data_IF_569272957661
#
_entry.id   IF_569272957661
#
_cell.length_a   1.000
_cell.length_b   1.000
_cell.length_c   1.000
_cell.angle_alpha   90.00
_cell.angle_beta   90.00
_cell.angle_gamma   90.00
#
_symmetry.space_group_name_H-M   'P 1'
#
loop_
_entity.id
_entity.type
_entity.pdbx_description
1 polymer ?
#
# COMPACT_ATOMS: atom_id res chain seq x y z
N UNK A 1 -5.60 -4.57 26.71
CA UNK A 1 -4.94 -4.79 25.31
C UNK A 1 -5.81 -3.40 25.17
N UNK A 2 -4.48 -2.01 24.73
CA UNK A 2 -4.74 -1.04 24.02
C UNK A 2 -5.22 -0.94 22.39
N UNK A 3 -5.96 -0.44 22.51
CA UNK A 3 -6.31 -0.06 21.08
C UNK A 3 -5.96 1.00 20.25
N UNK A 4 -4.89 1.31 19.11
CA UNK A 4 -3.77 1.94 18.58
C UNK A 4 -4.57 2.17 17.16
N UNK A 5 -4.85 3.05 15.98
CA UNK A 5 -4.81 3.86 14.73
C UNK A 5 -3.48 3.73 14.01
N UNK A 6 -3.42 3.59 13.11
CA UNK A 6 -1.94 3.95 12.37
C UNK A 6 -1.44 5.59 12.93
N UNK A 7 -2.47 6.53 13.05
CA UNK A 7 -2.27 7.82 13.66
C UNK A 7 -2.08 8.15 15.27
N UNK A 8 -2.32 7.28 16.01
CA UNK A 8 -2.41 7.13 17.11
C UNK A 8 -1.29 6.34 17.94
N UNK A 9 -0.09 5.57 16.91
CA UNK A 9 0.97 5.39 17.53
C UNK A 9 1.72 6.12 18.15
N UNK A 10 2.28 5.85 19.90
CA UNK A 10 3.27 6.82 20.28
C UNK A 10 4.68 6.88 19.54
N UNK A 11 4.85 8.05 19.68
CA UNK A 11 6.45 8.33 19.59
C UNK A 11 7.50 7.89 20.29
N UNK A 12 8.43 7.22 20.60
CA UNK A 12 9.69 7.05 21.33
C UNK A 12 10.80 7.47 21.07
N UNK A 13 12.02 7.04 22.10
CA UNK A 13 12.77 7.95 21.62
C UNK A 13 13.67 6.46 20.90
N UNK A 14 15.06 7.06 20.20
CA UNK A 14 15.53 6.36 19.29
C UNK A 14 15.37 6.29 17.56
N UNK A 15 15.68 5.09 17.17
CA UNK A 15 15.64 5.33 16.09
C UNK A 15 13.95 4.87 15.95
N UNK A 16 13.77 6.27 14.96
CA UNK A 16 12.12 6.37 14.51
C UNK A 16 12.07 6.31 12.99
N UNK A 17 10.66 4.88 12.97
CA UNK A 17 10.25 4.90 11.26
C UNK A 17 9.25 6.12 11.12
N UNK A 18 9.25 6.76 10.24
CA UNK A 18 8.81 7.96 9.85
C UNK A 18 8.05 7.37 8.59
N UNK A 19 6.46 7.50 8.15
CA UNK A 19 5.97 7.78 7.12
C UNK A 19 5.96 8.68 5.50
N UNK A 20 6.32 7.82 4.55
CA UNK A 20 6.88 8.73 3.54
C UNK A 20 6.24 10.59 3.33
N UNK A 21 4.69 10.57 4.30
CA UNK A 21 4.34 11.76 4.68
C UNK A 21 4.74 12.76 5.74
N UNK A 22 5.96 12.12 6.74
CA UNK A 22 6.19 12.37 7.88
C UNK A 22 5.14 12.72 9.09
N UNK A 23 4.08 11.96 8.65
CA UNK A 23 3.00 12.55 9.59
C UNK A 23 2.87 11.20 10.67
N UNK A 24 3.40 10.30 10.50
CA UNK A 24 3.42 8.88 11.50
C UNK A 24 5.01 8.59 11.83
N UNK A 25 5.45 8.83 13.29
CA UNK A 25 6.49 8.35 13.55
C UNK A 25 6.62 7.23 14.46
N UNK A 26 7.11 5.74 14.33
CA UNK A 26 6.84 4.47 14.93
C UNK A 26 8.49 4.56 15.49
N UNK A 27 8.56 4.06 17.03
CA UNK A 27 9.67 3.86 17.40
C UNK A 27 10.40 2.68 17.18
N UNK A 28 11.28 2.30 16.40
CA UNK A 28 12.34 1.02 16.56
C UNK A 28 12.99 0.81 17.31
N UNK A 29 13.36 0.02 17.90
CA UNK A 29 14.64 -0.49 18.48
C UNK A 29 15.59 -1.35 17.42
N UNK A 30 16.87 -1.56 17.49
CA UNK A 30 17.93 -2.43 16.65
C UNK A 30 16.34 -3.92 17.14
N UNK A 31 17.01 -4.35 17.66
CA UNK A 31 16.10 -5.67 17.94
C UNK A 31 14.93 -5.51 17.78
N UNK A 32 13.42 -4.76 17.28
CA UNK A 32 12.57 -4.91 16.83
C UNK A 32 12.51 -4.72 15.36
N UNK A 33 13.85 -4.52 15.11
CA UNK A 33 13.88 -4.07 13.82
C UNK A 33 14.56 -5.54 12.96
N UNK A 34 15.75 -5.95 14.04
CA UNK A 34 15.70 -6.96 13.30
C UNK A 34 14.91 -8.27 13.55
N UNK A 35 13.94 -8.37 14.40
CA UNK A 35 12.94 -9.16 14.74
C UNK A 35 11.71 -9.14 13.41
N UNK A 36 11.42 -7.92 12.69
CA UNK A 36 10.25 -7.59 11.83
C UNK A 36 11.21 -8.36 10.36
N UNK A 37 12.41 -7.88 10.27
CA UNK A 37 13.53 -8.62 9.23
C UNK A 37 13.39 -10.13 9.11
N UNK A 38 13.51 -10.65 10.18
CA UNK A 38 13.06 -12.42 10.52
C UNK A 38 11.60 -12.87 10.31
N UNK A 39 10.78 -11.60 10.88
CA UNK A 39 9.35 -12.68 10.59
C UNK A 39 9.12 -12.29 8.86
N UNK A 40 9.51 -11.76 8.61
CA UNK A 40 9.31 -11.24 7.12
C UNK A 40 10.00 -12.41 6.23
N UNK A 41 11.39 -12.59 6.51
CA UNK A 41 12.50 -13.98 5.83
C UNK A 41 11.55 -15.02 6.28
N UNK A 42 10.58 -15.56 7.61
CA UNK A 42 10.05 -16.76 7.74
C UNK A 42 9.24 -16.45 6.95
N UNK A 43 8.03 -15.35 6.49
CA UNK A 43 6.88 -15.06 5.31
C UNK A 43 7.63 -15.62 4.33
N UNK A 44 8.69 -15.38 3.39
CA UNK A 44 9.03 -15.64 2.31
C UNK A 44 9.57 -16.93 1.75
N UNK A 45 9.59 -17.82 2.94
CA UNK A 45 10.44 -18.82 2.91
C UNK A 45 8.97 -20.27 3.03
N UNK A 46 8.31 -19.41 3.87
CA UNK A 46 6.66 -19.80 4.13
C UNK A 46 5.69 -19.79 2.50
N UNK A 47 6.19 -19.06 1.96
CA UNK A 47 5.75 -18.42 0.54
C UNK A 47 6.55 -19.57 -0.27
N UNK A 48 7.80 -20.24 -0.37
CA UNK A 48 8.28 -21.05 -0.79
C UNK A 48 9.52 -20.42 -1.81
N UNK A 49 10.21 -19.02 -0.98
CA UNK A 49 11.41 -18.46 -1.61
C UNK A 49 12.52 -19.14 -0.86
N UNK A 50 13.81 -19.44 -1.90
CA UNK A 50 14.57 -20.91 -1.16
C UNK A 50 16.19 -19.99 -1.88
N UNK A 51 17.50 -20.60 -1.02
CA UNK A 51 18.93 -20.11 -1.43
C UNK A 51 19.12 -20.52 -2.81
N UNK A 52 18.07 -20.87 -3.96
CA UNK A 52 18.24 -21.50 -5.46
C UNK A 52 17.32 -20.18 -6.07
N UNK A 53 16.88 -18.90 -5.30
CA UNK A 53 16.01 -18.21 -6.01
C UNK A 53 17.30 -16.87 -6.21
N UNK A 54 16.65 -15.87 -7.11
CA UNK A 54 17.59 -15.22 -7.21
C UNK A 54 16.27 -13.32 -7.20
N UNK A 55 16.26 -13.01 -6.37
CA UNK A 55 15.08 -11.78 -6.20
C UNK A 55 15.71 -10.37 -6.57
N UNK A 56 14.66 -9.76 -6.86
CA UNK A 56 14.89 -8.00 -7.56
C UNK A 56 13.78 -7.80 -6.82
N UNK A 57 13.85 -6.60 -6.00
CA UNK A 57 12.91 -5.73 -4.69
C UNK A 57 12.38 -4.50 -5.33
N UNK A 58 11.27 -4.13 -6.31
CA UNK A 58 11.36 -3.18 -6.61
C UNK A 58 10.32 -2.38 -6.14
N UNK A 59 10.37 -1.66 -5.29
CA UNK A 59 9.69 -1.27 -4.63
C UNK A 59 10.36 -0.08 -4.05
N UNK A 60 9.52 1.47 -3.50
CA UNK A 60 9.83 2.03 -2.93
C UNK A 60 10.77 1.86 -1.72
N UNK A 61 11.34 2.64 -0.90
CA UNK A 61 12.46 3.19 0.51
C UNK A 61 12.08 4.64 0.54
N UNK A 62 12.04 5.26 -0.04
CA UNK A 62 11.38 6.76 0.48
C UNK A 62 10.45 7.22 1.53
N UNK A 63 11.16 7.07 2.82
CA UNK A 63 10.46 7.00 4.24
C UNK A 63 9.73 6.18 4.61
N UNK A 64 9.57 4.93 3.37
CA UNK A 64 8.72 3.52 3.30
C UNK A 64 9.57 2.44 4.11
N UNK A 65 9.59 1.37 5.13
CA UNK A 65 10.65 0.72 5.67
C UNK A 65 10.50 -0.41 4.62
N UNK A 66 9.32 -0.94 4.05
CA UNK A 66 8.80 -2.26 3.71
C UNK A 66 10.05 -2.57 2.67
N UNK A 67 10.55 -1.85 1.28
CA UNK A 67 11.44 -1.96 0.78
C UNK A 67 12.83 -2.68 1.07
N UNK A 68 13.06 -1.59 2.17
CA UNK A 68 14.62 -2.14 2.89
C UNK A 68 14.47 -3.47 3.66
N UNK A 69 13.12 -3.46 4.64
CA UNK A 69 12.87 -4.70 5.69
C UNK A 69 12.97 -6.26 4.50
N UNK A 70 12.26 -5.80 3.13
CA UNK A 70 12.27 -7.00 2.66
C UNK A 70 13.13 -7.63 1.81
N UNK A 71 13.97 -6.75 1.53
CA UNK A 71 15.39 -6.80 0.84
C UNK A 71 16.57 -7.59 2.01
N UNK A 72 16.56 -6.72 3.06
CA UNK A 72 17.06 -7.90 4.45
C UNK A 72 16.80 -8.93 4.17
N UNK A 73 15.66 -9.43 4.76
CA UNK A 73 14.83 -10.50 5.19
C UNK A 73 14.91 -11.52 3.65
N UNK A 74 15.21 -11.20 2.40
CA UNK A 74 15.18 -12.06 1.23
C UNK A 74 16.57 -11.74 0.94
N UNK A 75 17.74 -10.78 1.65
CA UNK A 75 19.59 -11.48 1.63
C UNK A 75 19.83 -11.84 2.27
N UNK A 76 18.81 -12.62 3.11
CA UNK A 76 19.61 -13.72 4.25
C UNK A 76 18.76 -14.75 4.06
N UNK A 77 18.00 -14.84 2.74
CA UNK A 77 17.12 -16.60 2.56
C UNK A 77 17.55 -16.61 1.03
N UNK A 78 17.59 -15.93 0.10
CA UNK A 78 17.71 -16.54 -1.52
C UNK A 78 18.98 -15.95 -1.50
N UNK A 79 19.37 -17.23 -2.66
CA UNK A 79 20.82 -17.07 -3.25
C UNK A 79 21.42 -15.75 -3.93
N UNK A 80 20.51 -14.53 -4.18
CA UNK A 80 20.96 -13.39 -4.40
C UNK A 80 19.75 -12.43 -3.94
N UNK A 81 19.80 -11.31 -4.05
CA UNK A 81 18.79 -10.24 -3.79
C UNK A 81 19.46 -8.88 -3.90
N UNK A 82 18.45 -7.89 -4.71
CA UNK A 82 18.67 -6.49 -5.44
C UNK A 82 17.47 -6.13 -5.34
N UNK A 83 17.89 -4.60 -4.70
CA UNK A 83 16.93 -3.71 -4.62
C UNK A 83 17.21 -2.98 -5.55
N UNK A 84 16.30 -2.41 -6.18
CA UNK A 84 16.13 -0.99 -7.30
C UNK A 84 15.18 -0.08 -7.55
N UNK A 85 14.40 -0.23 -6.58
CA UNK A 85 13.26 0.49 -6.40
C UNK A 85 12.35 0.51 -7.79
N UNK A 86 10.70 1.21 -7.43
CA UNK A 86 9.84 1.09 -8.87
C UNK A 86 10.26 1.74 -9.84
N UNK A 87 10.87 2.89 -9.88
CA UNK A 87 10.79 4.26 -11.04
C UNK A 87 12.32 3.43 -11.91
N UNK A 88 11.81 4.01 -13.13
CA UNK A 88 12.80 3.46 -14.48
C UNK A 88 12.97 2.03 -14.74
N UNK A 89 12.03 1.97 -15.27
CA UNK A 89 11.77 0.48 -16.17
C UNK A 89 12.91 -0.39 -16.82
N UNK A 90 13.53 0.79 -17.51
CA UNK A 90 14.73 0.15 -18.31
C UNK A 90 15.71 -0.32 -17.42
N UNK A 91 15.79 0.18 -16.08
CA UNK A 91 16.94 -0.02 -14.78
C UNK A 91 16.16 -1.64 -14.09
N UNK A 92 14.72 -1.56 -13.78
CA UNK A 92 14.39 -2.63 -13.78
C UNK A 92 14.76 -3.47 -14.61
N UNK A 93 14.69 -3.75 -15.39
CA UNK A 93 14.69 -4.69 -17.09
C UNK A 93 16.08 -4.99 -16.75
N UNK A 94 17.17 -4.01 -16.89
CA UNK A 94 18.54 -4.48 -16.78
C UNK A 94 19.34 -4.74 -15.42
N UNK A 95 18.57 -4.77 -14.26
CA UNK A 95 18.46 -5.86 -12.89
C UNK A 95 18.23 -6.69 -12.76
N UNK A 96 16.96 -7.21 -13.60
CA UNK A 96 16.52 -8.62 -13.70
C UNK A 96 17.32 -9.64 -14.58
N UNK A 97 17.57 -8.59 -15.80
CA UNK A 97 18.98 -9.41 -16.60
C UNK A 97 19.83 -9.27 -16.13
N UNK A 98 21.02 -8.48 -15.22
CA UNK A 98 21.87 -8.91 -14.57
C UNK A 98 22.36 -9.66 -13.38
N UNK A 99 20.85 -10.20 -12.32
CA UNK A 99 20.75 -10.49 -11.50
C UNK A 99 20.56 -11.93 -11.80
N UNK A 100 20.05 -12.33 -13.03
CA UNK A 100 19.19 -13.57 -13.89
C UNK A 100 18.17 -14.17 -12.64
N UNK A 101 17.21 -13.04 -12.66
CA UNK A 101 16.29 -13.14 -11.36
C UNK A 101 15.27 -13.91 -11.81
N UNK A 102 15.03 -14.97 -10.62
CA UNK A 102 13.45 -15.96 -10.63
C UNK A 102 12.58 -15.73 -9.64
N UNK A 103 12.61 -14.42 -9.51
CA UNK A 103 11.15 -13.70 -8.62
C UNK A 103 11.28 -12.27 -8.13
N UNK A 104 11.01 -11.39 -8.70
CA UNK A 104 10.45 -10.04 -8.95
C UNK A 104 9.00 -9.73 -7.05
N UNK A 105 9.85 -8.92 -6.66
CA UNK A 105 9.12 -8.33 -5.69
C UNK A 105 8.38 -6.89 -6.13
N UNK A 106 7.18 -6.63 -6.19
CA UNK A 106 7.03 -5.57 -7.05
C UNK A 106 5.31 -5.51 -6.56
N UNK A 107 4.58 -4.05 -6.52
CA UNK A 107 2.88 -3.94 -6.28
C UNK A 107 2.40 -4.43 -7.63
N UNK A 108 1.17 -4.82 -7.43
CA UNK A 108 0.35 -4.76 -8.22
C UNK A 108 0.50 -4.24 -9.81
N UNK A 109 0.17 -2.79 -9.75
CA UNK A 109 0.26 -1.92 -10.45
C UNK A 109 1.56 -1.12 -11.20
N UNK A 110 2.59 -1.88 -10.57
CA UNK A 110 4.01 -1.84 -11.17
C UNK A 110 4.36 -2.76 -11.60
N UNK A 111 3.97 -4.36 -11.44
CA UNK A 111 3.85 -5.60 -12.10
C UNK A 111 2.67 -4.94 -13.58
N UNK A 112 1.66 -4.75 -13.79
CA UNK A 112 0.76 -4.59 -14.82
C UNK A 112 1.64 -3.12 -15.52
N UNK A 113 2.15 -2.57 -14.94
CA UNK A 113 2.61 -1.28 -15.93
C UNK A 113 4.36 -1.60 -16.67
N UNK A 114 4.58 -2.79 -15.58
CA UNK A 114 6.62 -3.46 -16.05
C UNK A 114 5.87 -4.25 -17.36
N UNK A 115 4.68 -5.07 -17.38
CA UNK A 115 3.90 -5.98 -18.36
C UNK A 115 3.59 -5.02 -19.84
N UNK A 116 2.43 -4.06 -19.70
CA UNK A 116 2.48 -3.29 -20.80
C UNK A 116 4.43 -2.61 -20.85
N UNK A 117 5.14 -2.24 -20.69
CA UNK A 117 5.96 -1.52 -21.31
C UNK A 117 6.47 -2.80 -21.99
N UNK A 118 6.98 -4.18 -21.27
CA UNK A 118 7.28 -4.95 -22.17
C UNK A 118 6.76 -5.42 -23.49
N UNK A 119 5.57 -5.22 -23.93
CA UNK A 119 4.92 -4.92 -25.38
C UNK A 119 5.21 -4.18 -25.68
N UNK A 120 5.41 -3.04 -25.16
CA UNK A 120 4.72 -1.43 -26.34
C UNK A 120 5.77 -0.72 -26.55
N UNK A 121 6.87 -0.88 -25.52
CA UNK A 121 8.10 -0.32 -25.36
C UNK A 121 9.18 -1.11 -25.18
N UNK A 122 9.35 -2.13 -25.23
CA UNK A 122 10.85 -2.98 -25.06
C UNK A 122 10.62 -3.42 -26.11
N UNK A 123 9.72 -4.28 -26.82
CA UNK A 123 9.16 -5.33 -27.72
C UNK A 123 9.73 -6.61 -26.87
N UNK A 124 9.89 -6.78 -25.89
CA UNK A 124 10.73 -8.45 -25.15
C UNK A 124 9.57 -9.09 -24.51
N UNK A 125 9.10 -10.33 -24.94
CA UNK A 125 8.48 -11.16 -24.12
C UNK A 125 8.26 -11.12 -23.10
N UNK A 126 7.76 -11.14 -22.16
CA UNK A 126 7.75 -11.48 -20.64
C UNK A 126 7.89 -13.11 -20.29
N UNK A 127 7.88 -13.83 -21.03
CA UNK A 127 8.02 -15.15 -20.71
C UNK A 127 9.86 -15.36 -21.01
N UNK A 128 10.52 -14.91 -21.79
CA UNK A 128 11.67 -14.26 -21.90
C UNK A 128 13.11 -14.08 -20.93
N UNK A 129 12.00 -13.30 -20.01
CA UNK A 129 12.73 -12.86 -18.00
C UNK A 129 13.35 -14.12 -17.55
N UNK A 130 12.26 -15.46 -17.74
CA UNK A 130 12.73 -16.50 -16.90
C UNK A 130 12.04 -16.27 -15.50
N UNK A 131 11.42 -15.32 -14.97
CA UNK A 131 11.02 -15.50 -13.45
C UNK A 131 9.77 -16.55 -13.45
N UNK A 132 9.97 -17.24 -12.03
CA UNK A 132 9.11 -18.67 -11.75
C UNK A 132 8.08 -17.77 -10.80
N UNK A 133 8.23 -16.64 -9.88
CA UNK A 133 7.52 -16.46 -9.02
C UNK A 133 7.58 -14.75 -9.04
N UNK A 134 6.11 -14.13 -8.88
CA UNK A 134 5.78 -12.81 -8.86
C UNK A 134 5.21 -12.48 -7.60
N UNK A 135 5.65 -11.79 -6.79
CA UNK A 135 5.67 -11.29 -5.30
C UNK A 135 4.91 -10.17 -5.08
N UNK A 136 3.20 -10.04 -5.14
CA UNK A 136 2.67 -8.65 -5.40
C UNK A 136 2.65 -8.10 -3.47
N UNK A 137 2.67 -7.15 -3.48
CA UNK A 137 2.71 -6.29 -1.88
C UNK A 137 2.57 -5.15 -2.39
N UNK A 138 1.96 -4.64 -1.11
CA UNK A 138 1.17 -3.03 -0.89
C UNK A 138 0.60 -2.54 -1.34
N UNK A 139 -0.62 -3.06 -2.30
CA UNK A 139 -2.18 -2.64 -3.07
C UNK A 139 -2.64 -3.85 -2.69
N UNK A 140 -4.39 -2.97 -2.69
CA UNK A 140 -5.35 -4.26 -3.27
C UNK A 140 -5.14 -4.55 -4.86
N UNK A 141 -5.36 -5.59 -5.14
CA UNK A 141 -5.39 -6.33 -6.27
C UNK A 141 -6.52 -7.19 -6.47
N UNK A 142 -7.31 -7.93 -7.43
CA UNK A 142 -8.51 -7.95 -7.90
C UNK A 142 -7.64 -9.78 -8.66
N UNK A 143 -8.18 -10.90 -8.45
CA UNK A 143 -7.70 -12.27 -9.09
C UNK A 143 -7.93 -11.66 -10.57
N UNK A 144 -8.62 -11.39 -10.88
CA UNK A 144 -8.34 -11.01 -12.75
C UNK A 144 -6.74 -10.78 -13.05
N UNK A 145 -6.73 -9.35 -12.25
CA UNK A 145 -5.16 -9.03 -12.57
C UNK A 145 -4.35 -10.06 -12.19
N UNK A 146 -4.16 -10.57 -11.08
CA UNK A 146 -3.41 -11.95 -10.69
C UNK A 146 -3.04 -13.07 -11.59
N UNK A 147 -3.87 -13.54 -12.12
CA UNK A 147 -4.30 -14.82 -13.53
C UNK A 147 -3.66 -14.14 -14.73
N UNK A 148 -4.04 -13.10 -15.18
CA UNK A 148 -3.35 -12.40 -16.09
C UNK A 148 -1.62 -12.36 -16.16
N UNK A 149 -1.15 -11.30 -15.06
CA UNK A 149 -0.47 -10.97 -15.05
C UNK A 149 1.12 -13.10 -14.54
N UNK A 150 -0.07 -13.73 -14.49
CA UNK A 150 0.37 -15.22 -13.91
C UNK A 150 0.49 -15.81 -15.69
N UNK A 151 -0.20 -15.85 -16.46
CA UNK A 151 -0.68 -15.77 -17.95
C UNK A 151 0.87 -15.43 -18.70
N UNK A 152 0.70 -13.95 -18.36
CA UNK A 152 2.06 -13.34 -19.06
C UNK A 152 3.39 -13.47 -18.45
N UNK A 153 3.61 -13.39 -17.90
CA UNK A 153 4.88 -14.34 -16.87
C UNK A 153 4.99 -15.28 -17.30
N UNK A 154 4.28 -16.59 -17.26
CA UNK A 154 4.39 -17.85 -17.24
C UNK A 154 4.68 -17.87 -15.64
N UNK A 155 4.41 -16.98 -14.68
CA UNK A 155 4.88 -17.39 -13.37
C UNK A 155 3.86 -17.44 -12.12
N UNK A 156 4.31 -18.43 -11.38
CA UNK A 156 3.17 -18.09 -9.71
C UNK A 156 3.37 -17.07 -9.39
N UNK A 157 2.21 -16.33 -8.78
CA UNK A 157 1.75 -15.03 -8.32
C UNK A 157 1.61 -15.55 -6.92
N UNK A 158 2.00 -14.64 -6.21
CA UNK A 158 2.09 -14.61 -4.40
C UNK A 158 1.72 -13.34 -4.07
N UNK A 159 0.74 -13.12 -3.34
CA UNK A 159 0.20 -12.06 -2.30
C UNK A 159 0.87 -12.46 -1.17
N UNK A 160 1.47 -11.06 -1.01
CA UNK A 160 2.30 -11.29 0.19
C UNK A 160 1.29 -9.97 1.02
N UNK A 161 0.94 -10.05 2.35
CA UNK A 161 0.83 -8.84 3.10
C UNK A 161 1.79 -8.54 4.10
N UNK A 162 1.88 -7.09 3.59
CA UNK A 162 2.81 -6.33 4.41
C UNK A 162 2.15 -5.37 5.28
N UNK A 163 2.22 -5.35 6.59
CA UNK A 163 2.03 -4.35 7.60
C UNK A 163 2.34 -2.70 7.20
N UNK A 164 1.22 -2.18 6.93
CA UNK A 164 1.82 -0.58 7.12
C UNK A 164 2.44 0.29 7.61
N UNK A 165 2.19 -0.47 9.32
CA UNK A 165 3.11 0.48 10.27
C UNK A 165 4.58 -0.24 10.10
N UNK A 166 4.68 -1.04 10.61
CA UNK A 166 6.36 -1.67 10.62
C UNK A 166 6.67 -1.70 9.11
N UNK A 167 6.10 -2.43 8.36
CA UNK A 167 6.71 -2.79 7.01
C UNK A 167 6.85 -4.18 7.08
N UNK A 168 6.45 -5.30 8.07
CA UNK A 168 6.53 -6.73 8.32
C UNK A 168 5.92 -7.06 7.35
N UNK A 169 6.22 -8.65 6.38
CA UNK A 169 5.53 -9.41 5.63
C UNK A 169 5.20 -10.31 6.84
N UNK A 170 3.64 -10.67 7.05
CA UNK A 170 3.38 -11.40 8.05
C UNK A 170 2.71 -12.29 7.08
N UNK A 171 2.29 -12.25 6.48
CA UNK A 171 1.15 -13.37 5.70
C UNK A 171 1.39 -13.78 4.12
N UNK A 172 0.87 -14.91 3.64
CA UNK A 172 0.83 -14.72 2.84
C UNK A 172 0.05 -15.71 1.71
N UNK A 173 -0.25 -15.82 0.30
CA UNK A 173 -1.42 -16.55 -0.48
C UNK A 173 -0.60 -16.70 -1.68
N UNK A 174 -1.48 -17.84 -2.59
CA UNK A 174 -1.30 -18.00 -3.41
C UNK A 174 -2.65 -16.64 -4.69
N UNK A 175 -1.97 -15.62 -5.21
CA UNK A 175 -3.04 -14.50 -5.62
C UNK A 175 -4.11 -14.89 -6.27
N UNK A 176 -3.92 -16.19 -6.99
CA UNK A 176 -4.58 -16.49 -8.70
C UNK A 176 -6.02 -16.96 -8.26
N UNK A 177 -5.99 -18.05 -6.70
CA UNK A 177 -7.30 -17.90 -6.06
C UNK A 177 -7.96 -16.99 -5.09
N UNK A 178 -8.84 -16.33 -4.90
CA UNK A 178 -9.62 -15.53 -4.25
C UNK A 178 -10.04 -16.10 -3.08
N UNK A 179 -10.38 -17.32 -3.32
CA UNK A 179 -10.36 -18.11 -1.76
C UNK A 179 -9.34 -18.62 -0.68
N UNK A 180 -8.46 -18.57 -1.25
CA UNK A 180 -7.21 -19.08 -0.61
C UNK A 180 -6.85 -17.39 0.40
N UNK A 181 -7.04 -18.22 1.51
CA UNK A 181 -7.21 -17.14 2.39
C UNK A 181 -5.86 -16.43 2.87
N UNK A 182 -5.45 -15.06 3.54
CA UNK A 182 -3.70 -15.27 4.12
C UNK A 182 -3.73 -16.17 5.03
N UNK A 183 -2.21 -16.62 4.82
CA UNK A 183 -1.30 -18.12 5.91
C UNK A 183 -0.39 -16.83 6.84
N UNK A 184 -1.06 -16.49 7.66
CA UNK A 184 0.18 -15.52 8.64
C UNK A 184 1.35 -16.88 9.20
N UNK A 185 2.40 -15.63 9.31
CA UNK A 185 3.68 -16.73 9.66
C UNK A 185 3.60 -16.95 11.05
N UNK A 186 2.46 -16.65 12.15
CA UNK A 186 2.44 -17.17 13.16
C UNK A 186 1.31 -16.98 13.81
N UNK A 187 0.47 -17.36 14.71
CA UNK A 187 -0.68 -17.05 15.10
C UNK A 187 -0.77 -16.21 15.78
N UNK A 188 -1.87 -15.82 15.79
CA UNK A 188 -2.33 -14.08 16.87
C UNK A 188 -1.63 -13.07 16.22
N UNK A 189 -0.78 -12.42 15.57
CA UNK A 189 -0.09 -11.51 14.67
C UNK A 189 -1.26 -11.36 14.22
N UNK A 190 -2.17 -11.36 13.39
CA UNK A 190 -3.33 -10.60 12.31
C UNK A 190 -4.63 -11.30 13.27
N UNK A 191 -5.77 -10.27 13.04
CA UNK A 191 -7.18 -10.86 13.53
C UNK A 191 -8.22 -9.74 12.62
N UNK A 192 -9.78 -10.22 12.99
CA UNK A 192 -10.22 -9.13 12.26
C UNK A 192 -11.47 -8.48 13.61
N UNK A 193 -11.30 -6.91 13.43
CA UNK A 193 -11.67 -6.49 13.96
C UNK A 193 -13.51 -5.87 13.63
N UNK A 194 -14.45 -5.51 14.60
CA UNK A 194 -15.51 -4.82 13.69
C UNK A 194 -14.82 -3.48 13.62
N UNK A 195 -15.66 -3.22 12.22
CA UNK A 195 -15.41 -1.18 11.64
C UNK A 195 -16.20 -0.10 12.78
N UNK A 196 -16.69 -0.64 13.74
CA UNK A 196 -17.65 0.46 14.38
C UNK A 196 -16.92 0.05 16.35
N UNK A 197 -16.65 -0.77 16.55
CA UNK A 197 -16.62 -0.76 18.07
C UNK A 197 -14.69 -1.92 18.02
N UNK A 198 -14.31 -1.19 19.13
CA UNK A 198 -12.90 -2.20 19.27
C UNK A 198 -12.59 -3.20 19.76
N UNK A 199 -13.51 -3.79 19.07
CA UNK A 199 -13.72 -5.85 19.19
C UNK A 199 -12.96 -6.41 18.27
N UNK A 200 -12.83 -7.86 18.54
CA UNK A 200 -12.28 -8.56 17.40
C UNK A 200 -13.18 -9.65 17.43
N UNK A 201 -13.26 -9.72 16.07
CA UNK A 201 -14.84 -10.45 15.59
C UNK A 201 -13.89 -12.27 15.99
N UNK A 202 -14.78 -12.78 15.74
CA UNK A 202 -14.90 -14.27 15.07
C UNK A 202 -15.27 -13.79 13.69
N UNK A 203 -14.80 -14.72 12.99
CA UNK A 203 -14.93 -14.18 11.18
C UNK A 203 -16.86 -15.01 11.42
N UNK A 204 -17.42 -13.84 10.88
CA UNK A 204 -19.28 -14.27 10.52
C UNK A 204 -19.43 -13.75 8.88
N UNK A 205 -19.99 -14.53 8.54
CA UNK A 205 -20.02 -15.30 6.80
C UNK A 205 -20.82 -13.73 6.78
N UNK A 206 -20.55 -12.63 5.53
CA UNK A 206 -21.63 -11.61 4.73
C UNK A 206 -21.61 -10.05 5.75
N UNK A 207 -20.19 -9.98 6.56
CA UNK A 207 -19.77 -8.71 7.38
C UNK A 207 -18.58 -8.09 6.35
N UNK A 208 -18.37 -6.89 6.53
CA UNK A 208 -16.77 -6.54 6.31
C UNK A 208 -16.11 -6.74 7.55
N UNK A 209 -14.60 -6.53 8.11
CA UNK A 209 -14.24 -6.54 9.22
C UNK A 209 -12.65 -5.66 9.09
N UNK A 210 -12.35 -5.12 9.61
CA UNK A 210 -10.69 -4.43 9.16
C UNK A 210 -9.84 -5.30 9.92
N UNK A 211 -8.76 -5.45 9.03
CA UNK A 211 -7.45 -6.19 9.70
C UNK A 211 -6.89 -5.38 10.74
N UNK A 212 -6.74 -5.96 11.59
CA UNK A 212 -6.21 -5.39 12.88
C UNK A 212 -5.00 -6.45 13.09
N UNK A 213 -3.60 -5.76 13.91
CA UNK A 213 -2.57 -6.31 14.03
C UNK A 213 -2.22 -6.26 15.62
N UNK A 214 -1.50 -7.29 15.98
CA UNK A 214 -0.88 -7.14 17.31
C UNK A 214 0.57 -7.68 17.49
N UNK A 215 1.45 -6.51 17.40
CA UNK A 215 3.25 -6.69 17.21
C UNK A 215 3.72 -7.33 18.20
N UNK A 216 3.44 -8.74 18.68
CA UNK A 216 3.94 -9.06 20.07
C UNK A 216 5.54 -9.05 19.91
N UNK A 217 6.20 -8.65 18.73
CA UNK A 217 7.79 -8.72 18.18
C UNK A 217 8.26 -7.63 18.62
N UNK A 218 7.10 -6.83 19.21
CA UNK A 218 7.43 -5.24 19.34
C UNK A 218 7.54 -4.73 20.71
N UNK A 219 9.16 -4.35 21.35
CA UNK A 219 9.28 -4.23 22.57
C UNK A 219 8.37 -2.87 23.33
N UNK A 220 7.92 -2.33 22.77
CA UNK A 220 7.13 -1.22 23.00
C UNK A 220 5.59 -1.26 23.08
N UNK A 221 4.78 -2.06 21.87
CA UNK A 221 3.76 -2.16 21.21
C UNK A 221 3.34 -3.33 21.34
N UNK A 222 4.27 -4.68 22.05
CA UNK A 222 3.49 -5.56 21.78
C UNK A 222 2.32 -6.48 22.26
N UNK A 223 2.01 -5.13 23.18
CA UNK A 223 0.79 -5.60 23.86
C UNK A 223 -0.77 -5.40 23.02
N UNK A 224 -0.63 -4.12 22.08
CA UNK A 224 -0.97 -3.09 21.07
C UNK A 224 -2.16 -3.90 20.71
N UNK A 225 -3.51 -3.59 20.12
CA UNK A 225 -4.04 -3.98 18.62
C UNK A 225 -4.19 -2.70 17.54
N UNK A 226 -3.31 -2.55 17.23
CA UNK A 226 -3.61 -1.38 15.74
C UNK A 226 -4.56 -2.27 14.81
N UNK A 227 -5.17 -1.03 14.45
CA UNK A 227 -6.12 -1.00 13.23
C UNK A 227 -5.00 -0.46 11.92
N UNK A 228 -5.00 -0.92 10.92
CA UNK A 228 -4.48 -1.31 9.77
C UNK A 228 -4.69 0.01 8.83
N UNK A 229 -6.44 -0.21 9.03
CA UNK A 229 -7.31 0.67 8.10
C UNK A 229 -7.42 -0.35 6.87
N UNK A 230 -7.12 -1.51 6.70
CA UNK A 230 -7.22 -2.42 5.52
C UNK A 230 -8.65 -3.23 5.93
N UNK A 231 -9.72 -3.50 4.82
CA UNK A 231 -10.76 -4.01 5.11
C UNK A 231 -11.23 -5.33 4.52
N UNK A 232 -11.67 -6.55 4.83
CA UNK A 232 -11.77 -7.69 4.42
C UNK A 232 -13.23 -8.30 4.19
N UNK A 233 -13.54 -8.59 3.05
CA UNK A 233 -15.00 -9.09 2.92
C UNK A 233 -14.72 -10.60 2.88
N UNK A 234 -15.97 -10.82 3.96
CA UNK A 234 -15.79 -12.15 4.65
C UNK A 234 -17.12 -12.73 4.21
N UNK A 235 -16.83 -13.70 2.92
CA UNK A 235 -17.80 -14.40 2.45
C UNK A 235 -18.26 -15.65 3.16
N UNK A 236 -19.33 -16.57 2.83
CA UNK A 236 -19.83 -17.45 3.79
C UNK A 236 -19.29 -19.01 3.22
N UNK A 237 -18.13 -18.80 2.50
CA UNK A 237 -17.02 -19.87 2.31
C UNK A 237 -15.52 -19.54 2.73
N UNK A 238 -15.74 -18.01 3.41
CA UNK A 238 -14.03 -17.57 3.58
C UNK A 238 -13.51 -18.74 5.05
N UNK A 239 -12.69 -19.19 4.24
CA UNK A 239 -11.90 -19.99 5.71
C UNK A 239 -10.38 -19.23 6.36
N UNK A 240 -10.66 -19.12 7.37
CA UNK A 240 -9.23 -17.88 7.58
C UNK A 240 -9.70 -16.40 7.07
N UNK A 241 -8.41 -15.70 7.28
CA UNK A 241 -8.51 -14.13 7.32
C UNK A 241 -8.33 -14.04 5.21
N UNK A 242 -9.53 -13.47 4.90
CA UNK A 242 -8.96 -12.67 3.75
C UNK A 242 -8.09 -11.93 3.33
N UNK A 243 -7.73 -11.75 2.06
CA UNK A 243 -7.01 -10.56 1.50
C UNK A 243 -8.28 -9.25 1.79
N UNK A 244 -7.29 -8.40 2.00
CA UNK A 244 -7.83 -6.99 2.35
C UNK A 244 -8.28 -6.52 0.56
N UNK A 245 -9.99 -5.98 0.83
CA UNK A 245 -10.41 -5.28 -0.50
C UNK A 245 -10.53 -4.20 -0.67
N UNK A 246 -10.47 -3.31 0.55
CA UNK A 246 -10.87 -1.66 1.08
C UNK A 246 -9.89 -1.41 2.02
N UNK A 247 -10.16 0.07 1.68
CA UNK A 247 -9.45 0.62 3.31
C UNK A 247 -10.48 1.80 3.58
N UNK A 248 -10.24 2.05 4.48
CA UNK A 248 -11.36 2.58 5.82
C UNK A 248 -10.43 3.81 6.17
N UNK A 249 -10.92 5.05 6.98
CA UNK A 249 -10.45 5.82 8.15
C UNK A 249 -9.88 6.93 6.79
N UNK A 250 -8.62 7.61 8.03
CA UNK A 250 -8.14 8.88 7.28
C UNK A 250 -7.00 8.90 6.29
N UNK A 251 -6.10 7.69 6.39
CA UNK A 251 -5.53 7.11 4.86
C UNK A 251 -5.75 6.44 3.85
N UNK A 252 -5.90 6.69 2.49
CA UNK A 252 -5.88 6.20 1.01
C UNK A 252 -4.81 5.47 0.59
N UNK A 253 -5.06 4.29 0.21
CA UNK A 253 -3.76 3.75 -0.54
C UNK A 253 -3.93 3.81 -1.88
N UNK A 254 -2.44 4.68 -2.21
CA UNK A 254 -2.74 5.30 -3.74
C UNK A 254 -1.15 4.72 -4.26
N UNK A 255 -1.40 3.71 -5.16
CA UNK A 255 0.29 3.11 -5.55
C UNK A 255 1.07 2.91 -4.65
N UNK A 256 0.66 2.02 -3.65
CA UNK A 256 1.56 1.47 -2.98
C UNK A 256 1.78 2.48 -1.64
N UNK A 257 1.07 3.60 -1.38
CA UNK A 257 1.55 4.52 -0.62
C UNK A 257 -0.21 5.05 0.37
N UNK A 258 0.74 5.41 1.15
CA UNK A 258 -0.58 5.45 2.03
C UNK A 258 -0.45 7.63 1.77
N UNK A 259 -1.50 8.13 1.67
CA UNK A 259 -1.78 9.43 1.99
C UNK A 259 -2.78 9.75 3.01
N UNK A 260 -2.15 10.98 3.59
CA UNK A 260 -2.96 11.16 5.20
C UNK A 260 -4.31 12.33 4.79
N UNK A 261 -5.49 12.01 4.94
CA UNK A 261 -6.33 12.96 4.15
C UNK A 261 -6.20 14.35 5.38
N UNK A 262 -6.41 14.32 6.61
CA UNK A 262 -5.94 15.18 7.72
C UNK A 262 -4.82 15.80 7.63
N UNK A 263 -3.90 15.81 6.63
CA UNK A 263 -2.28 16.34 6.55
C UNK A 263 -2.97 17.19 5.23
N UNK A 264 -3.55 16.74 4.03
CA UNK A 264 -3.87 17.28 3.28
C UNK A 264 -4.77 18.29 3.63
N UNK A 265 -5.91 18.15 4.24
CA UNK A 265 -6.94 19.38 4.53
C UNK A 265 -6.24 20.18 5.35
N UNK A 266 -5.64 20.24 6.47
CA UNK A 266 -4.77 20.70 7.19
C UNK A 266 -3.86 21.96 5.82
N UNK A 267 -3.22 21.21 5.22
CA UNK A 267 -1.86 21.88 4.22
C UNK A 267 -3.44 22.96 3.51
N UNK A 268 -4.28 22.58 2.79
CA UNK A 268 -5.06 23.35 1.89
C UNK A 268 -5.97 24.46 2.47
N UNK A 269 -5.82 24.17 4.04
CA UNK A 269 -6.38 25.19 4.80
C UNK A 269 -6.16 26.16 4.95
N UNK A 270 -4.84 26.53 5.19
CA UNK A 270 -3.43 27.57 5.00
C UNK A 270 -3.44 28.20 3.89
N UNK A 271 -4.13 27.43 2.75
CA UNK A 271 -4.29 28.65 1.68
C UNK A 271 -5.36 29.24 1.17
N UNK A 272 -5.24 30.53 1.57
CA UNK A 272 -6.67 31.06 1.29
C UNK A 272 -7.42 31.33 0.38
N UNK A 273 -8.96 31.43 -0.18
CA UNK A 273 -9.03 31.36 -1.34
C UNK A 273 -10.03 30.00 -1.54
N UNK A 274 -9.48 28.77 -1.06
CA UNK A 274 -9.77 27.88 -1.36
C UNK A 274 -11.15 27.52 -0.92
N UNK A 275 -12.71 27.28 -1.47
CA UNK A 275 -13.50 27.35 -1.05
C UNK A 275 -14.11 26.01 -1.01
N UNK A 276 -13.69 25.03 -1.79
CA UNK A 276 -14.04 23.74 -1.92
C UNK A 276 -13.10 22.99 -2.44
N UNK A 277 -13.03 21.56 -2.07
CA UNK A 277 -11.80 20.74 -2.94
C UNK A 277 -12.16 19.24 -2.53
N UNK A 278 -12.06 18.54 -3.97
CA UNK A 278 -12.10 16.79 -3.92
C UNK A 278 -10.99 15.86 -4.31
N UNK A 279 -10.94 14.95 -4.02
CA UNK A 279 -9.41 14.25 -3.66
C UNK A 279 -10.11 13.12 -5.33
N UNK A 280 -10.25 13.09 -6.22
CA UNK A 280 -10.43 12.07 -6.99
C UNK A 280 -9.64 11.00 -7.59
N UNK A 281 -9.40 10.15 -7.09
CA UNK A 281 -8.41 9.02 -7.23
C UNK A 281 -9.45 7.65 -8.39
N UNK A 282 -8.96 7.25 -9.59
CA UNK A 282 -8.88 6.96 -10.49
C UNK A 282 -7.97 5.69 -10.95
N UNK A 283 -8.78 4.40 -11.68
CA UNK A 283 -7.42 3.70 -12.59
C UNK A 283 -7.15 4.84 -13.66
N UNK A 284 -6.21 4.57 -14.62
CA UNK A 284 -5.90 5.01 -15.99
C UNK A 284 -4.93 4.25 -16.28
N UNK A 285 -5.35 3.22 -17.05
CA UNK A 285 -4.75 2.29 -17.68
C UNK A 285 -4.16 1.30 -16.75
N UNK A 286 -2.65 1.46 -16.61
CA UNK A 286 -2.35 0.50 -15.63
C UNK A 286 -1.90 1.24 -14.58
N UNK A 287 -2.05 2.03 -14.05
CA UNK A 287 -1.64 2.81 -13.20
C UNK A 287 -2.92 3.82 -12.08
N UNK A 288 -2.71 4.21 -11.03
CA UNK A 288 -3.79 4.49 -10.63
C UNK A 288 -3.26 6.39 -10.21
N UNK A 289 -4.31 7.19 -10.90
CA UNK A 289 -4.23 8.53 -10.72
C UNK A 289 -4.88 9.46 -9.91
N UNK A 290 -4.16 9.75 -8.76
CA UNK A 290 -4.83 11.25 -8.34
C UNK A 290 -4.64 12.44 -8.34
N UNK A 291 -6.32 13.07 -8.92
CA UNK A 291 -6.27 14.25 -8.80
C UNK A 291 -7.51 15.18 -7.99
N UNK A 292 -6.53 16.35 -7.57
CA UNK A 292 -7.03 17.46 -6.48
C UNK A 292 -7.71 18.28 -7.46
N UNK A 293 -8.79 18.28 -7.37
CA UNK A 293 -9.91 19.34 -8.08
C UNK A 293 -10.45 20.43 -6.62
N UNK A 294 -9.76 21.68 -6.79
CA UNK A 294 -10.27 22.54 -6.08
C UNK A 294 -10.79 24.03 -6.82
N UNK A 295 -12.11 24.00 -6.02
CA UNK A 295 -12.42 25.37 -6.41
C UNK A 295 -12.29 26.54 -5.44
N UNK A 296 -12.30 27.70 -6.37
CA UNK A 296 -12.33 29.10 -5.35
C UNK A 296 -13.23 30.22 -5.27
N UNK A 297 -13.12 30.20 -4.06
CA UNK A 297 -13.97 31.65 -3.48
C UNK A 297 -14.22 32.58 -4.22
N UNK A 298 -12.96 33.11 -5.22
CA UNK A 298 -12.99 34.51 -5.72
C UNK A 298 -12.97 34.16 -7.33
N UNK A 299 -13.42 34.27 -8.27
CA UNK A 299 -12.98 33.97 -9.67
C UNK A 299 -12.13 35.20 -10.01
N UNK A 300 -11.21 35.53 -9.80
CA UNK A 300 -10.05 36.63 -9.73
C UNK A 300 -8.96 35.35 -9.81
N UNK A 301 -8.93 34.62 -8.48
CA UNK A 301 -8.16 33.45 -8.30
C UNK A 301 -8.04 32.41 -9.57
N UNK A 302 -9.10 32.08 -10.36
CA UNK A 302 -9.68 30.89 -11.35
C UNK A 302 -8.05 30.91 -11.93
N UNK A 303 -8.06 32.26 -12.86
CA UNK A 303 -6.63 32.60 -14.29
C UNK A 303 -5.32 33.24 -13.08
N UNK A 304 -4.78 33.21 -12.19
CA UNK A 304 -3.82 33.29 -11.67
C UNK A 304 -2.73 31.75 -11.67
N UNK A 305 -1.65 31.94 -12.22
CA UNK A 305 -0.94 30.56 -11.93
C UNK A 305 -0.33 30.52 -10.97
N UNK A 306 0.17 31.89 -9.77
CA UNK A 306 0.53 31.49 -8.69
C UNK A 306 0.21 30.83 -7.89
N UNK A 307 -1.40 30.92 -7.83
CA UNK A 307 -1.82 30.27 -6.90
C UNK A 307 -2.29 28.78 -6.85
N UNK A 308 -2.20 28.39 -8.42
CA UNK A 308 -2.23 27.35 -8.75
C UNK A 308 -0.92 26.57 -8.46
N UNK A 309 0.36 27.36 -8.70
CA UNK A 309 1.42 26.95 -8.35
C UNK A 309 1.86 26.54 -6.70
N UNK A 310 1.06 27.50 -6.24
CA UNK A 310 1.15 27.68 -3.98
C UNK A 310 0.46 26.27 -4.02
N UNK A 311 -1.01 25.73 -4.78
CA UNK A 311 -1.68 24.51 -3.94
C UNK A 311 -0.81 23.45 -4.72
N UNK A 312 -0.16 23.32 -5.88
CA UNK A 312 0.64 22.19 -6.50
C UNK A 312 1.68 22.18 -5.26
N UNK A 313 2.78 22.63 -4.82
CA UNK A 313 3.36 22.88 -3.88
C UNK A 313 3.18 22.17 -2.91
N UNK A 314 2.19 23.00 -2.07
CA UNK A 314 2.04 22.45 -0.79
C UNK A 314 1.78 21.31 -0.75
N UNK A 315 0.25 20.92 -1.79
CA UNK A 315 0.16 19.31 -1.44
C UNK A 315 1.28 18.24 -1.95
N UNK A 316 2.63 18.88 -3.20
CA UNK A 316 3.53 17.88 -3.06
C UNK A 316 4.35 17.87 -2.28
N UNK A 317 4.61 18.91 -1.40
CA UNK A 317 5.04 18.56 0.18
C UNK A 317 4.50 17.76 0.87
N UNK A 318 3.50 17.45 1.06
CA UNK A 318 2.48 16.74 1.57
C UNK A 318 2.20 15.04 1.67
N UNK A 319 2.46 14.82 0.22
CA UNK A 319 1.50 13.56 -0.65
C UNK A 319 2.85 12.63 -0.78
N UNK A 320 3.02 11.36 -0.75
CA UNK A 320 3.99 10.46 -1.08
C UNK A 320 3.93 9.78 -2.21
N UNK A 321 2.82 10.57 -3.01
CA UNK A 321 2.55 10.24 -4.73
C UNK A 321 2.21 11.70 -5.28
N UNK A 322 2.78 11.90 -7.01
CA UNK A 322 2.24 12.89 -7.80
C UNK A 322 1.09 13.06 -7.73
N UNK A 323 0.69 13.97 -7.03
CA UNK A 323 -1.31 14.61 -7.40
C UNK A 323 -1.52 15.35 -8.61
N UNK A 324 -2.84 15.51 -9.53
CA UNK A 324 -2.92 16.16 -10.20
C UNK A 324 -3.34 17.04 -10.10
N UNK A 325 -3.28 18.35 -9.72
CA UNK A 325 -4.38 19.51 -9.45
C UNK A 325 -5.46 20.41 -10.66
N UNK A 326 -6.10 20.04 -10.50
CA UNK A 326 -7.17 20.76 -11.34
C UNK A 326 -7.78 21.73 -10.72
N UNK A 327 -8.10 22.98 -11.57
CA UNK A 327 -8.68 24.03 -10.62
C UNK A 327 -10.11 23.92 -11.66
N UNK A 328 -10.96 24.08 -10.49
CA UNK A 328 -12.68 23.83 -10.99
C UNK A 328 -13.08 25.59 -11.49
N UNK A 329 -14.09 25.85 -12.04
CA UNK A 329 -14.32 26.87 -12.55
C UNK A 329 -15.26 27.77 -11.44
N UNK A 330 -16.41 27.12 -10.98
CA UNK A 330 -17.42 27.22 -9.86
C UNK A 330 -17.26 26.17 -8.54
N UNK A 331 -17.79 26.49 -7.37
CA UNK A 331 -18.47 25.83 -6.67
C UNK A 331 -19.72 25.46 -6.85
N UNK A 332 -19.43 23.86 -6.25
CA UNK A 332 -20.27 23.43 -6.89
C UNK A 332 -21.93 23.64 -5.68
N UNK A 333 -22.68 24.82 -6.09
CA UNK A 333 -24.10 25.03 -4.79
C UNK A 333 -24.97 23.24 -4.76
N UNK A 334 -25.31 22.49 -5.09
CA UNK A 334 -26.15 20.93 -5.26
C UNK A 334 -25.74 20.28 -3.89
N UNK A 335 -24.24 20.05 -3.35
CA UNK A 335 -24.06 18.91 -1.93
C UNK A 335 -22.68 19.99 -1.88
N UNK A 336 -22.16 19.73 -0.66
CA UNK A 336 -20.88 19.38 -0.29
C UNK A 336 -20.23 18.21 -1.18
N UNK A 337 -19.10 18.09 -2.20
CA UNK A 337 -18.94 17.08 -2.70
C UNK A 337 -18.11 16.38 -1.79
N UNK A 338 -18.32 14.50 -1.85
CA UNK A 338 -17.15 14.10 -1.16
C UNK A 338 -15.54 14.32 -1.01
N UNK A 339 -14.99 14.18 0.47
CA UNK A 339 -13.79 15.18 0.41
C UNK A 339 -12.70 13.40 -0.46
N UNK A 340 -13.24 12.55 -1.07
CA UNK A 340 -12.75 11.67 -1.64
C UNK A 340 -14.06 10.98 -2.52
N UNK A 341 -13.29 10.99 -3.75
CA UNK A 341 -14.26 10.11 -4.98
C UNK A 341 -13.09 9.33 -5.47
N UNK A 342 -13.56 8.18 -4.56
CA UNK A 342 -12.36 6.63 -5.27
C UNK A 342 -12.97 5.88 -5.76
N UNK A 343 -13.21 6.09 -7.48
CA UNK A 343 -13.79 5.80 -8.33
C UNK A 343 -13.63 4.12 -8.88
N UNK A 344 -12.21 3.55 -8.12
CA UNK A 344 -11.67 2.31 -7.73
C UNK A 344 -12.67 1.45 -7.22
N UNK A 345 -13.51 2.61 -6.10
CA UNK A 345 -14.22 1.55 -5.22
C UNK A 345 -12.98 0.89 -4.31
N UNK A 346 -12.05 1.33 -3.56
CA UNK A 346 -11.16 0.77 -3.10
C UNK A 346 -11.16 1.62 -1.39
N UNK A 347 -11.91 2.38 -1.08
CA UNK A 347 -12.10 2.96 -0.28
C UNK A 347 -13.28 3.62 0.50
N UNK A 348 -13.88 3.30 1.37
CA UNK A 348 -15.28 3.15 2.11
C UNK A 348 -15.31 4.67 2.59
N UNK A 349 -14.37 5.50 3.04
CA UNK A 349 -14.83 6.89 3.26
C UNK A 349 -14.14 6.60 4.56
N UNK A 350 -13.63 7.84 5.44
CA UNK A 350 -13.26 8.30 6.59
C UNK A 350 -13.78 8.08 7.71
N UNK A 351 -15.20 7.77 7.94
CA UNK A 351 -15.81 7.32 8.83
C UNK A 351 -16.47 5.78 9.16
N UNK A 352 -15.48 5.51 10.06
CA UNK A 352 -15.73 3.63 10.34
C UNK A 352 -17.07 2.98 10.62
N UNK A 353 -18.22 4.43 11.28
CA UNK A 353 -18.93 4.38 12.28
C UNK A 353 -20.46 4.28 11.21
N UNK A 354 -19.96 4.86 10.01
CA UNK A 354 -21.11 4.95 8.89
C UNK A 354 -21.67 3.61 8.12
N UNK A 355 -21.27 2.73 8.06
CA UNK A 355 -21.52 1.48 7.14
C UNK A 355 -21.85 -0.14 8.24
#
# INVERSE_FOLDING_TARGET
>A
MTWLSRDTVPTGTGFLRLSPAADVAVPLSSADLAATVELSRETFAAAGITATDRVVVALNSDGDLAGAVLTQALTGLAGATASVGPRGRMRLLAALDAVGATALVITPTGAADLLARLHMEFLVDPLDLGLRTLILVGEITDQRTCRHLAAEFGARVIGVYVDPVFGAALAWRDATDERNPLSPVRDGLLALADLAEDAVLAAAPGKSAELVLTPVWHSTLGDATIRTGEVVDLSADSAGIPAPTHTVGDHVLIRGRWLSLPRLRAVLAKIDGIAQWTLEIRRDGTLDVATLKVAFARPSLLKNPMWHGRVRQAVAAVTPVTIKVEVLPEVSETSAPPVIDDRRGHHLGSDRHGR
#
